data_IF_792523779014
#
_entry.id   IF_792523779014
#
_cell.length_a   1.000
_cell.length_b   1.000
_cell.length_c   1.000
_cell.angle_alpha   90.00
_cell.angle_beta   90.00
_cell.angle_gamma   90.00
#
_symmetry.space_group_name_H-M   'P 1'
#
loop_
_entity.id
_entity.type
_entity.pdbx_description
1 polymer ?
#
# COMPACT_ATOMS: atom_id res chain seq x y z
N UNK A 1 28.47 10.59 5.09
CA UNK A 1 27.42 11.34 5.90
C UNK A 1 27.09 10.54 6.97
N UNK A 2 26.88 10.29 8.58
CA UNK A 2 26.47 9.59 8.81
C UNK A 2 24.66 9.79 9.66
N UNK A 3 24.01 8.72 8.85
CA UNK A 3 22.87 8.82 9.30
C UNK A 3 22.65 9.04 10.35
N UNK A 4 21.30 9.50 10.80
CA UNK A 4 20.57 10.17 12.14
C UNK A 4 21.00 8.32 12.85
N UNK A 5 21.27 8.30 13.90
CA UNK A 5 21.30 6.55 14.59
C UNK A 5 19.91 6.14 14.30
N UNK A 6 19.47 5.06 13.71
CA UNK A 6 18.35 4.14 13.64
C UNK A 6 17.93 4.16 15.16
N UNK A 7 16.74 4.52 15.75
CA UNK A 7 16.12 4.18 17.03
C UNK A 7 16.09 2.71 16.90
N UNK A 8 16.90 2.49 18.31
CA UNK A 8 16.78 1.11 19.20
C UNK A 8 15.78 0.61 18.82
N UNK A 9 15.34 -0.76 18.48
CA UNK A 9 14.29 -1.42 17.97
C UNK A 9 13.63 -1.61 16.62
N UNK A 10 14.14 -0.84 16.25
CA UNK A 10 13.31 -0.47 14.24
C UNK A 10 13.42 -1.73 13.79
N UNK A 11 12.09 -2.51 13.42
CA UNK A 11 12.24 -3.39 12.50
C UNK A 11 13.15 -3.45 11.20
N UNK A 12 13.49 -4.71 11.00
CA UNK A 12 14.74 -4.73 9.57
C UNK A 12 13.84 -4.35 8.13
N UNK A 13 14.27 -3.46 7.94
CA UNK A 13 14.22 -2.48 6.67
C UNK A 13 14.58 -4.23 5.33
N UNK A 14 14.05 -3.93 4.36
CA UNK A 14 12.57 -3.28 3.78
C UNK A 14 11.37 -4.58 4.87
N UNK A 15 10.46 -3.64 5.43
CA UNK A 15 9.38 -4.31 6.08
C UNK A 15 9.44 -5.89 5.78
N UNK A 16 8.87 -6.95 7.04
CA UNK A 16 8.53 -8.39 6.23
C UNK A 16 6.71 -7.81 6.42
N UNK A 17 6.60 -8.26 5.68
CA UNK A 17 4.69 -8.90 5.66
C UNK A 17 4.26 -9.96 5.55
N UNK A 18 5.50 -10.89 5.56
CA UNK A 18 5.08 -12.34 5.11
C UNK A 18 3.90 -13.25 5.88
N UNK A 19 2.86 -13.01 5.18
CA UNK A 19 1.75 -13.85 6.40
C UNK A 19 0.51 -12.90 6.29
N UNK A 20 1.14 -11.43 5.61
CA UNK A 20 0.05 -10.22 6.07
C UNK A 20 -1.41 -10.52 4.56
N UNK A 21 -2.31 -9.99 4.80
CA UNK A 21 -3.20 -9.80 4.29
C UNK A 21 -2.87 -8.23 3.75
N UNK A 22 -2.24 -8.05 2.04
CA UNK A 22 -1.94 -6.57 1.45
C UNK A 22 -3.06 -6.39 0.52
N UNK A 23 -3.43 -5.14 0.73
CA UNK A 23 -4.41 -4.17 -0.18
C UNK A 23 -4.47 -2.95 -0.36
N UNK A 24 -4.48 -2.49 -1.59
CA UNK A 24 -4.89 -1.21 -1.74
C UNK A 24 -6.02 -0.73 -2.24
N UNK A 25 -6.33 0.39 -1.72
CA UNK A 25 -7.57 1.00 -1.61
C UNK A 25 -7.38 2.19 -2.56
N UNK A 26 -8.11 2.66 -3.29
CA UNK A 26 -8.64 3.51 -4.08
C UNK A 26 -9.98 3.87 -4.85
N UNK A 27 -9.96 4.99 -4.87
CA UNK A 27 -10.90 5.85 -5.29
C UNK A 27 -11.26 5.98 -7.10
N UNK A 28 -11.81 5.11 -7.27
CA UNK A 28 -11.76 5.02 -8.91
C UNK A 28 -12.73 3.29 -8.79
N UNK A 29 -13.77 3.15 -10.23
CA UNK A 29 -14.47 2.28 -10.38
C UNK A 29 -13.61 1.04 -10.76
N UNK A 30 -14.19 -0.13 -10.59
CA UNK A 30 -13.36 -1.87 -10.67
C UNK A 30 -12.86 -1.59 -11.47
N UNK A 31 -13.60 -1.46 -12.80
CA UNK A 31 -12.98 -1.74 -14.50
C UNK A 31 -11.98 -0.64 -14.58
N UNK A 32 -11.69 0.57 -14.23
CA UNK A 32 -10.78 1.14 -14.33
C UNK A 32 -9.09 0.48 -13.29
N UNK A 33 -9.64 0.63 -11.98
CA UNK A 33 -8.39 -0.36 -11.55
C UNK A 33 -8.14 -1.26 -12.06
N UNK A 34 -8.95 -2.14 -12.56
CA UNK A 34 -7.91 -2.92 -13.57
C UNK A 34 -7.26 -2.70 -15.04
N UNK A 35 -7.26 -0.98 -15.49
CA UNK A 35 -7.22 -0.83 -16.63
C UNK A 35 -5.42 -0.10 -16.15
N UNK A 36 -5.68 0.50 -14.81
CA UNK A 36 -4.30 0.73 -14.05
C UNK A 36 -3.67 -0.49 -13.88
N UNK A 37 -3.79 -1.51 -13.49
CA UNK A 37 -2.86 -2.68 -12.74
C UNK A 37 -2.54 -3.76 -14.42
N UNK A 38 -2.73 -3.29 -15.05
CA UNK A 38 -2.84 -3.77 -16.65
C UNK A 38 -1.59 -2.92 -17.52
N UNK A 39 -2.10 -1.62 -16.83
CA UNK A 39 -0.95 -0.52 -17.52
C UNK A 39 0.40 -0.63 -17.16
N UNK A 40 0.43 -0.59 -15.37
CA UNK A 40 1.79 -1.00 -14.70
C UNK A 40 2.85 -2.07 -15.33
N UNK A 41 1.95 -2.89 -15.72
CA UNK A 41 3.43 -4.23 -16.07
C UNK A 41 4.15 -3.05 -17.14
N UNK A 42 3.87 -2.42 -18.22
CA UNK A 42 4.49 -1.52 -19.04
C UNK A 42 5.17 -0.74 -18.57
N UNK A 43 5.41 -0.17 -17.28
CA UNK A 43 6.34 1.15 -16.82
C UNK A 43 7.07 0.59 -15.57
N UNK A 44 7.05 -0.72 -14.89
CA UNK A 44 8.33 -1.23 -13.97
C UNK A 44 9.45 -2.12 -14.74
N UNK A 45 10.68 -2.00 -14.61
CA UNK A 45 11.59 -2.16 -15.20
C UNK A 45 11.69 -3.60 -13.95
N UNK A 46 11.12 -4.69 -14.81
CA UNK A 46 10.84 -5.83 -14.06
C UNK A 46 12.37 -7.17 -14.70
N UNK A 47 12.97 -7.52 -13.29
CA UNK A 47 14.41 -8.36 -14.32
C UNK A 47 13.81 -10.08 -14.15
N UNK A 48 13.17 -9.84 -12.81
CA UNK A 48 12.43 -11.31 -12.48
C UNK A 48 11.44 -11.53 -12.13
N UNK A 49 10.52 -12.06 -13.21
CA UNK A 49 9.16 -11.29 -13.43
C UNK A 49 8.25 -12.73 -13.12
N UNK A 50 7.25 -12.67 -11.91
CA UNK A 50 6.27 -13.46 -12.03
C UNK A 50 4.78 -13.32 -12.39
N UNK A 51 3.98 -13.72 -12.58
CA UNK A 51 2.59 -13.18 -12.58
C UNK A 51 1.96 -13.27 -11.07
N UNK A 52 1.41 -12.41 -10.88
CA UNK A 52 0.40 -11.61 -10.03
C UNK A 52 -0.62 -11.97 -10.53
N UNK A 53 -1.78 -12.56 -9.80
CA UNK A 53 -2.97 -12.43 -9.77
C UNK A 53 -3.61 -11.72 -8.73
N UNK A 54 -4.25 -10.62 -9.04
CA UNK A 54 -4.82 -9.38 -8.08
C UNK A 54 -6.60 -10.00 -8.33
N UNK A 55 -6.75 -9.84 -7.18
CA UNK A 55 -8.62 -10.17 -6.84
C UNK A 55 -8.90 -8.52 -6.41
N UNK A 56 -9.73 -7.97 -7.43
CA UNK A 56 -10.30 -6.32 -7.51
C UNK A 56 -11.73 -6.54 -6.69
N UNK A 57 -12.13 -5.41 -6.43
CA UNK A 57 -13.85 -5.40 -5.92
C UNK A 57 -14.23 -4.44 -5.65
N UNK A 58 -15.53 -3.87 -6.05
CA UNK A 58 -15.78 -2.54 -5.61
C UNK A 58 -15.82 -2.27 -3.84
N UNK A 59 -15.72 -1.39 -3.14
CA UNK A 59 -15.67 -1.12 -1.47
C UNK A 59 -17.78 -1.45 -1.76
N UNK A 60 -18.36 -2.22 -0.62
CA UNK A 60 -19.93 -2.82 -0.96
C UNK A 60 -20.39 -1.34 -0.54
N UNK A 61 -20.24 -0.72 0.56
CA UNK A 61 -20.73 0.07 0.53
C UNK A 61 -20.77 2.03 -0.02
N UNK A 62 -19.14 2.03 -0.87
CA UNK A 62 -18.84 2.88 -1.39
C UNK A 62 -17.89 2.05 -3.05
N UNK A 63 -19.29 2.08 -3.72
CA UNK A 63 -18.62 1.31 -4.53
C UNK A 63 -17.74 2.33 -5.90
N UNK A 64 -17.35 3.60 -5.60
CA UNK A 64 -16.63 4.33 -6.17
C UNK A 64 -15.57 3.99 -5.55
N UNK A 65 -15.10 3.37 -4.95
CA UNK A 65 -13.41 2.72 -4.56
C UNK A 65 -13.55 1.53 -4.54
N UNK A 66 -12.11 1.13 -5.39
CA UNK A 66 -11.76 -0.24 -5.71
C UNK A 66 -10.83 -0.46 -4.66
N UNK A 67 -10.87 -1.98 -3.88
CA UNK A 67 -10.18 -2.64 -3.18
C UNK A 67 -9.33 -3.60 -4.13
N UNK A 68 -7.83 -3.61 -4.13
CA UNK A 68 -7.08 -4.11 -4.82
C UNK A 68 -6.55 -5.18 -3.99
N UNK A 69 -6.79 -7.03 -3.38
CA UNK A 69 -6.05 -8.06 -2.84
C UNK A 69 -5.13 -8.24 -3.84
N UNK A 70 -4.17 -8.07 -3.19
CA UNK A 70 -2.72 -8.89 -3.31
C UNK A 70 -2.51 -10.25 -3.25
N UNK A 71 -2.39 -11.26 -4.10
CA UNK A 71 -2.33 -13.36 -4.14
C UNK A 71 -1.06 -13.29 -3.01
N UNK A 72 -0.26 -12.58 -2.75
CA UNK A 72 0.72 -12.64 -1.31
C UNK A 72 1.20 -11.35 -1.83
N UNK A 73 2.25 -10.75 -0.24
CA UNK A 73 2.87 -9.91 -0.24
C UNK A 73 3.70 -9.92 -1.37
N UNK A 74 3.88 -9.23 -2.17
CA UNK A 74 4.96 -8.93 -2.77
C UNK A 74 6.31 -8.00 -2.07
N UNK A 75 7.75 -7.94 -2.87
CA UNK A 75 8.60 -6.86 -2.28
C UNK A 75 7.75 -5.37 -1.90
N UNK A 76 8.20 -4.77 -0.52
CA UNK A 76 7.89 -3.64 -0.18
C UNK A 76 7.41 -2.59 -0.76
N UNK A 77 9.07 -2.08 -1.58
CA UNK A 77 8.56 -1.30 -2.68
C UNK A 77 7.30 -1.74 -3.69
N UNK A 78 7.29 -2.99 -4.34
CA UNK A 78 6.77 -2.73 -5.22
C UNK A 78 5.30 -2.79 -5.17
N UNK A 79 4.83 -2.92 -3.55
CA UNK A 79 3.83 -3.16 -2.85
C UNK A 79 3.59 -1.59 -3.01
N UNK A 80 4.78 -0.25 -2.92
CA UNK A 80 4.45 1.10 -2.41
C UNK A 80 4.66 1.50 -3.89
N UNK A 81 5.40 1.15 -4.45
CA UNK A 81 5.04 1.39 -6.10
C UNK A 81 3.97 1.58 -6.77
N UNK A 82 3.33 0.49 -6.60
CA UNK A 82 2.22 0.42 -7.54
C UNK A 82 1.35 0.97 -6.78
N UNK A 83 1.10 1.23 -5.26
CA UNK A 83 -0.01 2.03 -4.88
C UNK A 83 0.58 3.55 -5.15
N UNK A 84 1.10 4.22 -5.31
CA UNK A 84 1.35 5.02 -5.73
C UNK A 84 0.64 5.08 -7.42
N UNK A 85 1.62 4.52 -7.92
CA UNK A 85 1.27 4.29 -9.13
C UNK A 85 -0.40 4.77 -9.35
N UNK A 86 -1.67 3.89 -9.04
CA UNK A 86 -2.98 3.74 -8.51
C UNK A 86 -3.15 5.67 -8.58
N UNK A 87 -2.26 6.11 -7.72
CA UNK A 87 -2.59 7.27 -7.67
C UNK A 87 -2.73 8.29 -8.83
N UNK A 88 -2.42 8.24 -9.69
CA UNK A 88 -2.36 9.07 -11.06
C UNK A 88 -3.51 8.93 -11.69
N UNK A 89 -4.44 8.89 -11.58
CA UNK A 89 -5.58 8.53 -11.90
C UNK A 89 -6.34 10.03 -12.18
N UNK A 90 -6.21 10.27 -13.27
CA UNK A 90 -6.87 11.86 -13.54
C UNK A 90 -8.42 11.51 -14.31
N UNK A 91 -9.59 11.79 -14.68
CA UNK A 91 -10.23 12.82 -14.89
C UNK A 91 -11.85 13.28 -13.73
N UNK A 92 -12.04 14.21 -13.35
CA UNK A 92 -13.02 15.23 -12.61
C UNK A 92 -13.32 14.68 -11.38
N UNK A 93 -12.86 14.34 -10.55
CA UNK A 93 -13.25 13.85 -9.03
C UNK A 93 -11.90 14.37 -8.55
N UNK A 94 -12.12 14.84 -7.22
CA UNK A 94 -11.38 15.35 -6.67
C UNK A 94 -10.91 14.34 -5.77
N UNK A 95 -9.27 14.22 -5.75
CA UNK A 95 -8.34 14.08 -4.11
C UNK A 95 -8.57 13.32 -3.77
N UNK A 96 -9.37 11.86 -3.48
CA UNK A 96 -9.01 10.84 -2.81
C UNK A 96 -8.06 9.91 -3.50
N UNK A 97 -7.59 8.98 -1.99
CA UNK A 97 -5.97 8.66 -2.00
C UNK A 97 -6.04 7.41 -2.25
N UNK A 98 -5.03 6.87 -3.00
CA UNK A 98 -4.39 5.41 -2.98
C UNK A 98 -3.78 5.03 -1.25
N UNK A 99 -4.49 4.22 -0.51
CA UNK A 99 -4.44 3.72 1.03
C UNK A 99 -3.76 2.31 0.50
N UNK A 100 -2.17 2.05 0.87
CA UNK A 100 -2.00 0.79 1.27
C UNK A 100 -2.19 -0.03 2.47
N UNK A 101 -2.92 -1.10 2.69
CA UNK A 101 -2.89 -1.86 4.59
C UNK A 101 -2.06 -2.85 4.38
N UNK A 102 -1.63 -3.47 5.01
CA UNK A 102 -0.99 -4.50 5.58
C UNK A 102 -1.75 -4.88 6.44
N UNK A 103 -2.75 -5.87 7.18
CA UNK A 103 -3.11 -6.57 7.84
C UNK A 103 -2.78 -7.74 8.22
N UNK A 104 -2.04 -8.15 9.84
CA UNK A 104 -1.35 -8.96 10.42
C UNK A 104 -2.52 -10.51 10.54
N UNK A 105 -1.53 -11.80 10.01
CA UNK A 105 -2.48 -12.78 10.27
C UNK A 105 -3.05 -12.57 11.87
N UNK A 106 -4.04 -13.82 12.01
CA UNK A 106 -4.49 -13.78 13.30
C UNK A 106 -3.32 -14.18 14.13
N UNK A 107 -2.34 -14.98 13.90
CA UNK A 107 -1.70 -15.52 15.14
C UNK A 107 -0.66 -14.46 15.29
N UNK A 108 -0.58 -13.38 14.49
CA UNK A 108 0.44 -12.02 14.93
C UNK A 108 -0.69 -10.96 14.91
N UNK A 109 -1.60 -10.91 15.84
CA UNK A 109 -2.81 -9.90 16.11
C UNK A 109 -1.64 -9.02 16.78
N UNK A 110 -0.99 -9.33 17.48
CA UNK A 110 -0.16 -8.61 18.32
C UNK A 110 0.50 -7.40 17.44
N UNK A 111 0.81 -7.72 16.40
CA UNK A 111 1.46 -6.58 15.25
C UNK A 111 0.19 -5.76 14.93
N UNK A 112 0.92 -4.48 14.66
CA UNK A 112 0.15 -3.54 14.29
C UNK A 112 -0.19 -3.76 12.68
N UNK A 113 -1.66 -3.17 12.06
CA UNK A 113 -1.67 -3.44 10.45
C UNK A 113 -0.38 -1.98 10.23
N UNK A 114 -0.07 -2.49 8.64
CA UNK A 114 0.88 -1.38 8.36
C UNK A 114 -0.13 -0.58 7.26
N UNK A 115 0.43 1.17 7.32
CA UNK A 115 -0.93 2.01 6.79
C UNK A 115 0.05 2.46 5.98
N UNK A 116 -0.32 3.00 4.35
CA UNK A 116 0.69 3.93 4.25
C UNK A 116 -0.24 4.33 3.12
N UNK A 117 0.01 5.78 2.34
CA UNK A 117 -0.25 7.01 1.59
C UNK A 117 0.28 7.57 0.66
N UNK A 118 0.61 8.10 -0.30
CA UNK A 118 1.34 9.06 -0.70
C UNK A 118 1.08 10.64 0.26
N UNK A 119 2.38 11.63 0.24
CA UNK A 119 2.86 12.23 0.66
C UNK A 119 2.52 13.49 0.20
N UNK A 120 1.16 14.34 0.77
CA UNK A 120 0.50 15.14 -0.16
C UNK A 120 1.44 16.90 0.68
N UNK A 121 2.05 16.69 1.49
CA UNK A 121 2.76 17.75 1.75
C UNK A 121 3.97 17.83 0.76
N UNK A 122 4.28 16.45 -0.24
CA UNK A 122 5.83 16.55 -1.21
C UNK A 122 5.03 17.19 -1.63
N UNK A 123 5.54 18.24 -2.90
CA UNK A 123 5.23 18.98 -4.14
C UNK A 123 6.12 18.29 -5.04
N UNK A 124 7.27 17.19 -4.97
CA UNK A 124 6.87 15.97 -6.21
C UNK A 124 6.55 14.87 -6.45
N UNK A 125 5.42 14.50 -5.36
CA UNK A 125 4.52 13.63 -5.35
C UNK A 125 5.48 12.16 -5.50
N UNK A 126 6.21 11.80 -5.03
CA UNK A 126 7.59 10.82 -5.41
C UNK A 126 7.68 10.10 -3.64
N UNK A 127 7.20 10.68 -2.92
CA UNK A 127 7.24 10.18 -1.13
C UNK A 127 5.55 9.62 -1.16
N UNK A 128 5.89 8.60 0.08
CA UNK A 128 4.86 7.90 1.01
C UNK A 128 4.96 8.08 2.67
N UNK A 129 4.19 8.76 3.29
CA UNK A 129 3.92 8.21 4.41
C UNK A 129 3.03 7.25 5.13
N UNK A 130 3.51 6.55 6.24
CA UNK A 130 2.67 5.75 6.49
C UNK A 130 3.16 5.28 8.24
N UNK A 131 2.71 4.22 8.94
CA UNK A 131 2.71 3.67 10.06
C UNK A 131 2.55 2.10 9.75
N UNK A 132 3.54 1.65 10.98
CA UNK A 132 3.65 0.43 11.22
C UNK A 132 4.48 0.11 12.70
N UNK A 133 3.84 -0.77 13.50
CA UNK A 133 4.12 -0.54 15.19
C UNK A 133 4.58 0.44 15.60
N UNK A 134 3.49 0.77 15.83
CA UNK A 134 3.51 1.98 16.83
C UNK A 134 4.57 3.72 16.11
N UNK A 135 5.12 3.15 14.82
CA UNK A 135 6.08 3.98 14.57
C UNK A 135 5.89 4.53 12.77
N UNK A 136 5.94 6.39 12.84
CA UNK A 136 5.84 6.37 11.69
C UNK A 136 6.73 6.55 10.76
N UNK A 137 6.82 5.76 9.55
CA UNK A 137 8.05 6.14 8.48
C UNK A 137 7.75 7.02 6.87
N UNK A 138 8.68 7.53 6.56
CA UNK A 138 8.17 7.94 4.95
C UNK A 138 9.18 6.90 3.90
N UNK A 139 8.72 7.17 3.03
CA UNK A 139 9.50 6.11 1.26
C UNK A 139 9.30 7.13 0.49
N UNK A 140 10.70 6.97 -0.27
CA UNK A 140 10.86 7.78 -1.56
C UNK A 140 11.25 7.37 -2.50
N UNK A 141 10.82 7.61 -3.43
CA UNK A 141 11.05 7.21 -4.93
C UNK A 141 11.96 8.10 -5.43
N UNK A 142 13.05 8.10 -7.12
CA UNK A 142 13.00 6.71 -7.49
C UNK A 142 14.02 5.56 -6.21
N UNK A 143 14.97 6.41 -5.23
CA UNK A 143 15.64 6.06 -4.34
C UNK A 143 15.90 5.10 -3.97
N UNK A 144 14.12 4.61 -3.43
CA UNK A 144 14.13 3.40 -2.18
C UNK A 144 14.54 3.82 -0.85
N UNK A 145 14.41 4.67 -0.43
CA UNK A 145 14.77 5.61 0.76
C UNK A 145 13.61 5.00 1.76
N UNK A 146 13.74 4.35 2.87
CA UNK A 146 13.07 4.40 3.81
C UNK A 146 13.67 5.13 5.24
N UNK A 147 12.65 5.90 5.80
CA UNK A 147 13.46 6.72 6.40
C UNK A 147 11.56 6.43 8.14
N UNK A 148 12.70 6.73 9.49
CA UNK A 148 11.33 6.91 10.16
C UNK A 148 11.03 8.55 10.81
N UNK A 149 10.03 8.69 10.41
CA UNK A 149 9.89 10.43 11.27
C UNK A 149 9.78 10.53 12.69
N UNK A 150 8.54 9.46 13.15
CA UNK A 150 8.58 9.62 14.49
C UNK A 150 8.06 8.59 15.40
N UNK A 151 8.16 8.35 16.44
CA UNK A 151 7.89 6.73 17.68
C UNK A 151 6.80 7.04 18.12
N UNK A 152 6.03 6.85 18.75
CA UNK A 152 4.70 6.77 19.33
C UNK A 152 3.70 7.75 18.64
N UNK A 153 3.63 7.57 17.70
CA UNK A 153 2.61 8.83 16.85
C UNK A 153 1.49 7.80 16.47
N UNK A 154 0.19 8.38 16.66
CA UNK A 154 -0.73 7.27 16.66
C UNK A 154 -1.36 7.26 14.83
N UNK A 155 -2.21 6.34 14.31
CA UNK A 155 -1.92 6.73 12.50
C UNK A 155 -2.96 7.56 12.70
N UNK A 156 -3.78 7.98 13.36
CA UNK A 156 -4.45 9.16 12.85
C UNK A 156 -3.95 10.61 12.66
N UNK A 157 -2.90 11.19 13.15
CA UNK A 157 -2.34 12.37 13.02
C UNK A 157 -1.64 11.89 11.35
N UNK A 158 -1.23 11.15 10.77
CA UNK A 158 -0.85 10.80 9.38
C UNK A 158 -2.38 10.86 8.83
N UNK A 159 -3.57 10.78 9.11
CA UNK A 159 -4.22 10.09 8.50
C UNK A 159 -6.03 11.23 8.44
N UNK A 160 -6.06 11.95 9.53
CA UNK A 160 -6.98 13.03 10.42
C UNK A 160 -6.52 14.42 9.63
N UNK A 161 -5.01 14.31 9.15
CA UNK A 161 -5.16 16.30 8.59
C UNK A 161 -5.66 17.06 7.26
N UNK A 162 -6.68 16.08 6.30
CA UNK A 162 -7.70 16.55 5.24
C UNK A 162 -8.93 16.49 5.67
N UNK A 163 -10.01 16.09 6.83
CA UNK A 163 -11.18 15.89 6.75
C UNK A 163 -11.45 14.91 6.09
N UNK A 164 -10.45 13.15 6.26
CA UNK A 164 -10.70 12.35 5.47
C UNK A 164 -11.46 11.08 6.60
N UNK A 165 -12.69 11.15 6.72
CA UNK A 165 -13.51 10.48 7.63
C UNK A 165 -13.13 9.12 7.52
N UNK A 166 -12.42 8.85 6.08
CA UNK A 166 -12.11 7.49 5.48
C UNK A 166 -11.82 6.12 6.44
N UNK A 167 -10.25 6.74 7.27
CA UNK A 167 -10.06 5.55 7.56
C UNK A 167 -10.79 5.17 8.86
N UNK A 168 -11.49 6.03 9.53
CA UNK A 168 -12.00 5.29 10.75
C UNK A 168 -13.74 4.97 10.22
N UNK A 169 -13.74 4.98 9.08
CA UNK A 169 -15.45 4.43 8.58
C UNK A 169 -15.01 2.83 8.59
N UNK A 170 -13.88 2.76 7.93
CA UNK A 170 -14.06 0.99 7.24
C UNK A 170 -12.52 0.19 7.19
N UNK A 171 -11.97 0.18 8.33
CA UNK A 171 -11.04 -1.18 8.47
C UNK A 171 -11.89 -2.29 8.49
N UNK A 172 -12.92 -2.17 9.18
CA UNK A 172 -13.90 -3.61 9.72
C UNK A 172 -14.00 -4.42 8.46
N UNK A 173 -14.44 -4.00 7.09
CA UNK A 173 -14.21 -4.76 5.99
C UNK A 173 -13.24 -5.37 5.39
N UNK A 174 -12.25 -4.79 5.88
CA UNK A 174 -11.15 -5.94 5.48
C UNK A 174 -10.76 -7.16 6.61
N UNK A 175 -11.54 -7.24 7.70
CA UNK A 175 -11.77 -8.05 9.00
C UNK A 175 -12.86 -9.43 7.96
N UNK A 176 -13.85 -8.96 7.24
CA UNK A 176 -14.48 -9.53 6.39
C UNK A 176 -14.29 -9.77 4.98
N UNK A 177 -13.14 -9.80 4.41
CA UNK A 177 -12.77 -10.00 3.27
C UNK A 177 -13.79 -11.24 2.19
N UNK A 178 -14.09 -12.09 2.57
CA UNK A 178 -15.17 -13.24 2.29
C UNK A 178 -16.45 -12.66 2.33
N UNK A 179 -17.00 -11.46 2.54
CA UNK A 179 -18.24 -11.42 2.39
C UNK A 179 -18.18 -10.49 0.93
N UNK A 180 -16.84 -9.89 0.31
CA UNK A 180 -17.15 -9.36 -0.51
C UNK A 180 -17.03 -10.95 -1.45
N UNK A 181 -18.43 -10.65 -2.41
CA UNK A 181 -18.55 -11.52 -3.47
C UNK A 181 -17.75 -11.93 -5.05
N UNK A 182 -18.10 -10.29 -5.62
CA UNK A 182 -18.15 -9.82 -6.48
C UNK A 182 -16.14 -9.51 -7.01
N UNK A 183 -15.54 -10.41 -6.60
CA UNK A 183 -14.05 -10.41 -7.21
C UNK A 183 -14.26 -10.36 -8.51
N UNK A 184 -13.15 -9.06 -9.43
CA UNK A 184 -12.64 -9.19 -10.62
C UNK A 184 -11.35 -9.79 -10.48
N UNK A 185 -10.98 -10.96 -11.52
CA UNK A 185 -9.46 -11.28 -11.20
C UNK A 185 -8.74 -10.40 -12.55
N UNK A 186 -7.39 -9.76 -12.26
CA UNK A 186 -6.41 -9.76 -13.12
C UNK A 186 -5.19 -9.78 -13.09
N UNK A 187 -4.10 -10.13 -14.08
CA UNK A 187 -3.09 -11.06 -14.24
C UNK A 187 -1.88 -9.71 -14.48
N UNK A 188 -0.91 -9.41 -13.33
CA UNK A 188 0.08 -8.81 -14.04
C UNK A 188 1.42 -9.37 -13.77
N UNK A 189 2.57 -8.79 -14.15
CA UNK A 189 3.82 -9.84 -14.51
C UNK A 189 4.56 -8.32 -13.30
N UNK A 190 4.85 -8.81 -12.13
CA UNK A 190 5.68 -8.25 -11.03
C UNK A 190 6.97 -8.99 -10.67
N UNK A 191 7.88 -8.06 -10.22
CA UNK A 191 9.18 -8.47 -9.78
C UNK A 191 9.56 -9.76 -8.10
N UNK A 192 9.82 -10.71 -8.64
CA UNK A 192 9.93 -12.35 -8.27
C UNK A 192 10.33 -11.52 -6.72
N UNK A 193 9.54 -11.69 -5.11
CA UNK A 193 9.81 -11.96 -3.84
C UNK A 193 11.28 -12.93 -3.74
N UNK A 194 11.06 -13.87 -4.24
CA UNK A 194 12.09 -14.72 -3.86
C UNK A 194 13.69 -14.93 -4.32
N UNK A 195 13.48 -13.95 -5.43
CA UNK A 195 14.82 -13.10 -5.44
C UNK A 195 15.52 -12.11 -4.70
N UNK A 196 15.88 -12.12 -3.55
CA UNK A 196 16.82 -11.05 -2.93
C UNK A 196 18.17 -10.71 -3.52
N UNK A 197 18.35 -10.01 -4.51
CA UNK A 197 19.62 -9.47 -4.88
C UNK A 197 20.27 -9.32 -3.54
N UNK A 198 21.50 -10.61 -3.32
CA UNK A 198 22.36 -10.74 -2.81
C UNK A 198 23.32 -9.22 -3.34
N UNK A 199 23.84 -8.75 -2.96
CA UNK A 199 24.85 -7.61 -3.40
C UNK A 199 25.15 -6.92 -2.20
#
# INVERSE_FOLDING_TARGET
>A
MKMPNEPVGSPSSPFDLTGYTCVSIINCPVEQAVQLIEEYEGICAIEHGQQFQFLIAAVPEAPEWALIRWPRPGRFYDLMNLTMWLMGYQAGLGGENPVFVALPPAERASESPLLARPDYDDPFGDSMIGYWQGRCFEYSMPEQKLGWISSNAHPNFLFQARYHALIDFRLEWLEDLERISDWTGCLTQMEDPSVQKGS
#
